data_IF_583015171716
#
_entry.id   IF_583015171716
#
_cell.length_a   1.000
_cell.length_b   1.000
_cell.length_c   1.000
_cell.angle_alpha   90.00
_cell.angle_beta   90.00
_cell.angle_gamma   90.00
#
_symmetry.space_group_name_H-M   'P 1'
#
loop_
_entity.id
_entity.type
_entity.pdbx_description
1 polymer ?
#
# COMPACT_ATOMS: atom_id res chain seq x y z
N UNK A 1 -8.28 -11.89 5.22
CA UNK A 1 -8.09 -10.31 4.63
C UNK A 1 -7.78 -10.07 3.23
N UNK A 2 -8.23 -9.11 2.32
CA UNK A 2 -8.40 -9.21 0.69
C UNK A 2 -7.28 -9.00 0.28
N UNK A 3 -6.86 -9.61 -0.95
CA UNK A 3 -5.95 -9.58 -1.72
C UNK A 3 -6.04 -8.01 -2.25
N UNK A 4 -5.40 -6.92 -2.45
CA UNK A 4 -4.98 -5.36 -3.53
C UNK A 4 -4.33 -5.64 -4.58
N UNK A 5 -5.01 -4.49 -5.30
CA UNK A 5 -4.52 -4.42 -6.60
C UNK A 5 -3.88 -3.42 -6.88
N UNK A 6 -3.19 -2.59 -8.15
CA UNK A 6 -2.91 -1.38 -8.66
C UNK A 6 -4.16 -0.39 -8.26
N UNK A 7 -5.34 -0.53 -8.23
CA UNK A 7 -6.54 0.17 -8.47
C UNK A 7 -6.99 0.84 -6.58
N UNK A 8 -6.83 -0.40 -6.11
CA UNK A 8 -6.83 -0.04 -4.55
C UNK A 8 -6.46 1.02 -3.81
N UNK A 9 -6.94 1.97 -2.98
CA UNK A 9 -7.03 2.93 -2.28
C UNK A 9 -5.90 2.84 -1.10
N UNK A 10 -4.78 2.96 -1.39
CA UNK A 10 -3.81 3.31 -0.18
C UNK A 10 -3.70 4.68 0.08
N UNK A 11 -3.92 5.63 1.09
CA UNK A 11 -3.69 6.25 2.00
C UNK A 11 -2.68 6.42 3.31
N UNK A 12 -1.77 7.23 3.26
CA UNK A 12 -1.29 8.33 4.80
C UNK A 12 -2.43 7.96 5.81
N UNK A 13 -1.76 8.50 7.09
CA UNK A 13 -2.73 8.50 8.15
C UNK A 13 -3.57 10.14 7.78
N UNK A 14 -3.23 10.96 7.48
CA UNK A 14 -3.61 12.32 6.98
C UNK A 14 -3.96 12.18 5.25
N UNK A 15 -4.58 10.97 4.40
CA UNK A 15 -5.26 11.15 3.44
C UNK A 15 -4.45 11.05 2.44
N UNK A 16 -3.44 11.64 2.12
CA UNK A 16 -2.43 11.55 0.83
C UNK A 16 -2.06 10.26 0.37
N UNK A 17 -2.60 10.52 -0.78
CA UNK A 17 -2.88 9.50 -1.79
C UNK A 17 -1.31 8.39 -2.54
N UNK A 18 -1.93 7.45 -2.18
CA UNK A 18 -0.23 6.38 -2.63
C UNK A 18 -0.90 6.21 -4.57
N UNK A 19 0.26 6.21 -5.23
CA UNK A 19 0.40 6.20 -6.51
C UNK A 19 0.88 4.78 -6.67
N UNK A 20 -0.06 3.54 -6.60
CA UNK A 20 0.35 2.17 -6.39
C UNK A 20 1.05 2.21 -7.88
N UNK A 21 1.50 1.08 -8.19
CA UNK A 21 2.68 0.19 -9.40
C UNK A 21 2.79 -1.25 -9.06
N UNK A 22 1.89 -2.00 -9.61
CA UNK A 22 2.05 -3.12 -9.91
C UNK A 22 3.84 -3.68 -10.39
N UNK A 23 4.80 -4.62 -9.90
CA UNK A 23 5.52 -5.04 -10.41
C UNK A 23 5.53 -6.12 -11.74
N UNK A 24 4.22 -6.92 -11.33
CA UNK A 24 3.90 -7.79 -12.12
C UNK A 24 2.62 -7.29 -12.89
N UNK A 25 2.23 -7.74 -13.98
CA UNK A 25 1.37 -7.49 -15.04
C UNK A 25 0.00 -8.74 -15.03
N UNK A 26 0.17 -9.89 -14.81
CA UNK A 26 -0.59 -11.39 -15.49
C UNK A 26 -1.30 -12.21 -14.68
N UNK A 27 -1.17 -11.63 -13.04
CA UNK A 27 -2.03 -11.88 -11.93
C UNK A 27 -3.08 -10.96 -11.84
N UNK A 28 -4.19 -10.59 -12.34
CA UNK A 28 -5.40 -9.33 -12.04
C UNK A 28 -6.48 -9.97 -11.36
N UNK A 29 -7.27 -9.20 -11.02
CA UNK A 29 -8.61 -9.08 -10.29
C UNK A 29 -9.05 -8.08 -11.55
N UNK A 30 -10.01 -9.16 -11.94
CA UNK A 30 -10.80 -8.27 -12.84
C UNK A 30 -9.94 -7.02 -14.03
N UNK A 31 -9.00 -7.56 -14.36
CA UNK A 31 -7.91 -6.93 -15.24
C UNK A 31 -7.43 -6.26 -14.75
N UNK A 32 -7.23 -5.71 -13.64
CA UNK A 32 -6.15 -5.02 -12.62
C UNK A 32 -4.95 -5.91 -12.23
N UNK A 33 -3.88 -5.28 -12.07
CA UNK A 33 -2.77 -6.55 -11.71
C UNK A 33 -2.82 -6.10 -9.78
N UNK A 34 -2.56 -7.67 -9.40
CA UNK A 34 -2.56 -7.89 -8.20
C UNK A 34 -1.14 -7.02 -7.76
N UNK A 35 -0.91 -6.10 -6.46
CA UNK A 35 -0.13 -5.93 -5.69
C UNK A 35 0.80 -7.35 -4.59
N UNK A 36 2.11 -7.27 -4.98
CA UNK A 36 3.08 -8.18 -4.67
C UNK A 36 4.18 -7.36 -3.29
N UNK A 37 4.83 -7.73 -2.82
CA UNK A 37 5.29 -7.57 -1.82
C UNK A 37 6.55 -6.91 -2.74
N UNK A 38 7.33 -5.80 -1.71
CA UNK A 38 7.86 -4.54 -2.70
C UNK A 38 7.52 -3.53 -3.41
N UNK A 39 6.05 -3.60 -4.41
CA UNK A 39 5.34 -2.75 -4.53
C UNK A 39 4.81 -1.52 -3.84
N UNK A 40 4.27 -1.81 -2.62
CA UNK A 40 3.77 -0.82 -2.03
C UNK A 40 4.75 0.20 -1.34
N UNK A 41 6.08 -0.19 -1.45
CA UNK A 41 7.14 0.33 -0.89
C UNK A 41 8.25 1.83 -1.74
N UNK A 42 8.48 2.73 -1.64
CA UNK A 42 9.17 4.17 -1.73
C UNK A 42 8.12 4.23 -3.04
N UNK A 43 6.68 4.26 -2.87
CA UNK A 43 5.42 4.91 -3.78
C UNK A 43 5.55 6.67 -3.22
N UNK A 44 4.87 7.44 -4.19
CA UNK A 44 5.03 8.38 -4.11
C UNK A 44 3.44 8.78 -3.60
N UNK A 45 3.66 9.71 -2.47
CA UNK A 45 2.38 10.30 -1.86
C UNK A 45 1.82 11.60 -2.25
N UNK A 46 0.73 11.71 -2.73
CA UNK A 46 0.34 12.96 -3.35
C UNK A 46 -0.82 13.96 -2.63
N UNK A 47 -1.18 14.55 -2.23
CA UNK A 47 -2.30 15.82 -1.61
C UNK A 47 -2.02 15.21 -0.24
N UNK A 48 -0.84 14.96 0.63
CA UNK A 48 -1.13 15.52 2.05
C UNK A 48 -1.50 16.91 2.56
N UNK A 49 -2.13 16.99 3.41
CA UNK A 49 -2.51 18.45 3.76
C UNK A 49 -1.92 18.63 4.78
N UNK A 50 -0.98 18.13 5.44
CA UNK A 50 0.13 18.25 6.62
C UNK A 50 1.79 18.62 5.99
N UNK A 51 1.54 20.11 5.60
CA UNK A 51 2.49 21.11 5.63
C UNK A 51 2.80 22.09 6.24
N UNK A 52 4.57 22.60 6.62
CA UNK A 52 4.55 23.33 6.97
C UNK A 52 5.78 23.89 7.56
N UNK A 53 6.31 25.07 7.97
CA UNK A 53 7.86 25.01 8.11
C UNK A 53 8.51 23.81 9.15
N UNK A 54 7.94 23.58 9.99
CA UNK A 54 8.71 22.34 10.84
C UNK A 54 8.04 21.03 10.23
N UNK A 55 6.88 20.80 9.83
CA UNK A 55 6.31 19.48 9.24
C UNK A 55 5.97 19.11 7.80
N UNK A 56 7.31 17.59 7.42
CA UNK A 56 7.72 17.45 6.49
C UNK A 56 6.08 16.73 5.75
N UNK A 57 5.47 16.75 4.90
CA UNK A 57 4.49 16.61 4.96
C UNK A 57 4.81 14.80 4.05
N UNK A 58 4.20 13.85 3.86
CA UNK A 58 4.04 12.66 3.49
C UNK A 58 4.43 12.48 2.10
N UNK A 59 5.58 12.27 1.49
CA UNK A 59 5.99 12.55 -0.15
C UNK A 59 6.24 10.75 -0.55
N UNK A 60 7.02 10.22 0.32
CA UNK A 60 7.04 8.66 -0.09
C UNK A 60 5.94 7.51 1.28
N UNK A 61 5.81 6.49 0.68
CA UNK A 61 5.84 5.31 1.51
C UNK A 61 7.08 4.53 2.06
N UNK A 62 7.14 4.13 3.09
CA UNK A 62 8.52 3.66 3.46
C UNK A 62 7.99 2.37 3.44
N UNK A 63 9.38 1.42 4.26
CA UNK A 63 8.74 -0.07 4.26
C UNK A 63 7.87 -0.68 5.02
N UNK A 64 6.87 -1.94 4.64
CA UNK A 64 5.93 -2.35 5.00
C UNK A 64 6.29 -3.19 6.51
N UNK A 65 5.44 -3.37 7.30
CA UNK A 65 5.97 -3.67 8.42
C UNK A 65 4.47 -5.03 8.89
N UNK A 66 3.39 -4.81 7.99
CA UNK A 66 2.48 -5.76 7.94
C UNK A 66 1.78 -5.70 6.76
N UNK A 67 1.26 -6.95 6.40
CA UNK A 67 0.07 -7.27 4.84
C UNK A 67 0.86 -8.03 3.51
N UNK A 68 1.44 -8.73 4.11
CA UNK A 68 1.99 -9.48 3.34
C UNK A 68 1.61 -10.50 3.42
N UNK A 69 0.98 -11.46 2.48
CA UNK A 69 0.92 -12.82 2.48
C UNK A 69 1.30 -13.64 3.44
N UNK A 70 1.06 -14.99 3.63
CA UNK A 70 2.26 -15.51 4.54
C UNK A 70 2.50 -17.15 3.78
N UNK A 71 1.35 -17.13 2.87
CA UNK A 71 1.58 -18.47 2.64
C UNK A 71 1.06 -17.97 0.73
N UNK A 72 0.24 -17.18 0.29
CA UNK A 72 0.04 -17.08 -1.07
C UNK A 72 0.89 -16.37 -1.30
N UNK A 73 1.95 -16.66 -2.93
CA UNK A 73 2.80 -16.14 -3.78
C UNK A 73 2.33 -16.41 -4.76
N UNK A 74 2.84 -15.04 -5.83
CA UNK A 74 3.07 -15.04 -7.14
C UNK A 74 4.14 -14.67 -7.92
N UNK A 75 4.76 -15.56 -8.58
CA UNK A 75 6.18 -15.77 -8.94
C UNK A 75 7.16 -15.86 -7.76
N UNK A 76 6.61 -16.22 -6.92
CA UNK A 76 7.85 -16.24 -5.09
C UNK A 76 7.69 -14.82 -4.70
N UNK A 77 6.70 -14.20 -5.01
CA UNK A 77 6.52 -13.14 -4.24
C UNK A 77 4.96 -12.56 -3.78
N UNK A 78 5.14 -12.37 -2.04
CA UNK A 78 4.04 -12.55 -1.53
C UNK A 78 3.25 -11.34 -1.82
N UNK A 79 1.78 -12.30 -2.32
CA UNK A 79 0.59 -10.97 -2.74
C UNK A 79 0.34 -10.39 -0.80
N UNK A 80 0.31 -8.36 -1.68
CA UNK A 80 -0.13 -7.90 -0.76
C UNK A 80 -1.69 -7.74 -0.30
N UNK A 81 -1.92 -7.47 1.03
CA UNK A 81 -3.41 -7.54 1.65
C UNK A 81 -4.05 -6.47 2.15
N UNK A 82 -4.93 -6.59 2.99
CA UNK A 82 -5.84 -4.75 2.93
C UNK A 82 -5.38 -5.02 4.43
N UNK A 83 -5.14 -5.46 5.17
CA UNK A 83 -4.31 -5.13 6.47
C UNK A 83 -3.16 -4.22 6.41
N UNK A 84 -2.70 -4.18 5.29
CA UNK A 84 -1.11 -3.67 4.89
C UNK A 84 -0.89 -2.33 5.73
N UNK A 85 -0.07 -1.82 6.24
CA UNK A 85 0.56 -1.16 7.45
C UNK A 85 2.10 -0.85 6.64
N UNK A 86 2.41 0.41 6.61
CA UNK A 86 3.47 0.32 6.48
C UNK A 86 3.84 2.07 6.92
N UNK A 87 5.48 2.48 6.63
CA UNK A 87 5.76 4.26 7.66
C UNK A 87 5.25 4.82 6.17
N UNK A 88 5.20 5.82 6.63
CA UNK A 88 5.94 7.44 5.59
C UNK A 88 6.95 8.18 5.82
N UNK A 89 7.45 8.64 5.36
CA UNK A 89 8.18 9.93 5.31
C UNK A 89 8.14 11.09 6.07
N UNK A 90 6.94 11.14 6.38
CA UNK A 90 6.31 12.75 7.25
C UNK A 90 6.82 12.63 8.43
N UNK A 91 6.81 13.81 9.04
CA UNK A 91 6.88 14.27 10.29
C UNK A 91 5.92 14.00 11.42
N UNK A 92 6.33 13.22 12.60
CA UNK A 92 7.69 13.07 12.84
C UNK A 92 7.66 11.49 12.36
N UNK A 93 8.91 11.30 12.13
CA UNK A 93 9.65 10.32 11.54
C UNK A 93 9.11 9.06 12.09
N UNK A 94 8.70 8.32 11.81
CA UNK A 94 8.63 6.91 12.48
C UNK A 94 6.88 6.96 12.90
N UNK A 95 6.11 7.41 12.82
CA UNK A 95 4.82 7.74 13.44
C UNK A 95 3.76 7.61 12.53
N UNK A 96 4.20 8.01 11.19
CA UNK A 96 3.00 8.45 10.32
C UNK A 96 2.74 7.12 9.46
N UNK A 97 1.90 6.38 9.56
CA UNK A 97 1.74 5.08 8.64
C UNK A 97 0.79 5.56 6.96
N UNK A 98 0.84 4.71 6.11
CA UNK A 98 0.28 4.20 5.40
C UNK A 98 -0.63 2.68 5.14
N UNK A 99 -1.84 3.07 4.91
CA UNK A 99 -3.14 1.74 4.66
C UNK A 99 -3.58 1.67 3.91
N UNK A 100 -4.35 0.95 3.51
CA UNK A 100 -5.19 0.60 2.97
C UNK A 100 -6.58 0.84 3.56
N UNK A 101 -7.22 2.04 2.79
CA UNK A 101 -8.63 2.38 3.06
C UNK A 101 -9.60 1.71 2.08
N UNK A 102 -9.35 1.21 1.10
CA UNK A 102 -10.09 0.45 0.30
C UNK A 102 -9.59 -0.92 -0.98
N UNK A 103 -9.63 -1.84 -0.59
CA UNK A 103 -9.34 -3.06 -1.61
C UNK A 103 -9.75 -2.63 -3.10
N UNK A 104 -11.04 -2.32 -2.90
CA UNK A 104 -11.86 -2.00 -4.53
C UNK A 104 -11.97 -3.40 -5.13
N UNK A 105 -12.09 -4.63 -4.07
CA UNK A 105 -12.50 -5.81 -5.13
C UNK A 105 -12.80 -6.59 -3.53
N UNK A 106 -14.30 -7.85 -3.91
CA UNK A 106 -14.52 -7.96 -3.11
C UNK A 106 -14.41 -9.65 -3.32
N UNK A 107 -13.87 -10.40 -3.94
CA UNK A 107 -13.12 -11.78 -4.63
C UNK A 107 -12.56 -12.53 -3.74
N UNK A 108 -11.40 -12.27 -3.68
CA UNK A 108 -10.29 -13.20 -3.22
C UNK A 108 -9.78 -12.36 -2.00
N UNK A 109 -9.28 -13.52 -1.10
CA UNK A 109 -8.89 -13.15 0.37
C UNK A 109 -8.12 -14.16 0.42
N UNK A 110 -6.85 -14.28 1.86
CA UNK A 110 -6.14 -14.85 2.35
C UNK A 110 -6.34 -14.79 3.30
N UNK A 111 -5.24 -15.60 4.26
CA UNK A 111 -4.93 -15.41 5.81
C UNK A 111 -5.73 -14.76 6.67
N UNK A 112 -7.15 -15.31 6.42
CA UNK A 112 -8.26 -14.83 7.59
C UNK A 112 -8.44 -15.61 8.21
#
# INVERSE_FOLDING_TARGET
MRWIHRDSLIACDHDGRVTNRASQQWVTVRGVPVLVDADPEGRDITACPNYGPTIKPCVKTLRVTVGYSTWLRVDGHRVVLDNLDGLTDGTPPGLVHHKVRAARQDFLGADG
#
